data_IF_504955964866
#
_entry.id   IF_504955964866
#
_cell.length_a   1.000
_cell.length_b   1.000
_cell.length_c   1.000
_cell.angle_alpha   90.00
_cell.angle_beta   90.00
_cell.angle_gamma   90.00
#
_symmetry.space_group_name_H-M   'P 1'
#
loop_
_entity.id
_entity.type
_entity.pdbx_description
1 polymer ?
#
# COMPACT_ATOMS: atom_id res chain seq x y z
N UNK A 1 3.45 -18.32 -26.26
CA UNK A 1 2.07 -19.05 -26.43
C UNK A 1 1.31 -19.13 -27.98
N UNK A 2 1.29 -20.29 -28.47
CA UNK A 2 0.99 -20.21 -30.19
C UNK A 2 -0.48 -19.54 -30.19
N UNK A 3 -0.96 -19.06 -31.48
CA UNK A 3 -1.68 -18.16 -31.68
C UNK A 3 -3.04 -19.24 -32.00
N UNK A 4 -3.06 -20.67 -31.85
CA UNK A 4 -3.77 -21.58 -32.13
C UNK A 4 -4.55 -21.72 -31.07
N UNK A 5 -4.33 -21.94 -30.00
CA UNK A 5 -4.65 -22.41 -28.25
C UNK A 5 -5.51 -21.02 -27.76
N UNK A 6 -5.32 -20.04 -28.21
CA UNK A 6 -6.11 -18.53 -28.10
C UNK A 6 -7.51 -18.61 -28.18
N UNK A 7 -8.40 -18.15 -26.93
CA UNK A 7 -9.31 -17.99 -26.26
C UNK A 7 -10.17 -17.14 -27.83
N UNK A 8 -8.96 -16.65 -28.53
CA UNK A 8 -10.08 -15.60 -29.78
C UNK A 8 -9.82 -16.27 -30.94
N UNK A 9 -9.25 -17.48 -31.02
CA UNK A 9 -9.38 -18.51 -32.26
C UNK A 9 -10.92 -19.29 -32.08
N UNK A 10 -10.98 -19.74 -30.81
CA UNK A 10 -12.67 -20.24 -30.90
C UNK A 10 -13.72 -18.94 -30.75
N UNK A 11 -13.23 -17.94 -30.01
CA UNK A 11 -14.40 -16.93 -30.11
C UNK A 11 -14.66 -16.38 -31.54
N UNK A 12 -14.03 -17.11 -32.47
CA UNK A 12 -14.21 -16.40 -33.83
C UNK A 12 -15.53 -16.92 -34.56
N UNK A 13 -16.24 -16.34 -35.07
CA UNK A 13 -17.85 -16.62 -36.07
C UNK A 13 -19.05 -16.94 -34.85
N UNK A 14 -18.96 -16.98 -33.74
CA UNK A 14 -19.86 -17.18 -32.31
C UNK A 14 -21.11 -15.82 -33.03
N UNK A 15 -21.81 -16.46 -33.66
CA UNK A 15 -22.92 -15.68 -33.70
C UNK A 15 -24.46 -16.40 -33.14
N UNK A 16 -24.33 -17.62 -32.72
CA UNK A 16 -25.57 -18.03 -31.84
C UNK A 16 -25.25 -18.01 -30.51
N UNK A 17 -26.33 -18.04 -29.78
CA UNK A 17 -26.88 -17.42 -28.22
C UNK A 17 -26.80 -15.86 -28.30
N UNK A 18 -26.95 -14.86 -28.12
CA UNK A 18 -26.66 -13.46 -27.96
C UNK A 18 -25.07 -12.59 -27.83
N UNK A 19 -24.15 -13.73 -27.80
CA UNK A 19 -22.95 -12.93 -27.69
C UNK A 19 -22.20 -12.84 -29.29
N UNK A 20 -22.85 -11.74 -29.88
CA UNK A 20 -22.33 -10.77 -31.26
C UNK A 20 -21.12 -9.90 -30.99
N UNK A 21 -20.37 -10.17 -30.04
CA UNK A 21 -19.44 -9.37 -29.80
C UNK A 21 -17.99 -10.02 -28.67
N UNK A 22 -17.37 -11.15 -29.35
CA UNK A 22 -16.22 -11.61 -29.11
C UNK A 22 -16.32 -11.74 -27.97
N UNK A 23 -17.27 -12.75 -26.82
CA UNK A 23 -17.37 -12.98 -25.83
C UNK A 23 -17.79 -11.77 -24.47
N UNK A 24 -17.38 -10.60 -24.97
CA UNK A 24 -18.74 -9.62 -24.32
C UNK A 24 -20.02 -9.79 -25.03
N UNK A 25 -21.11 -8.98 -24.05
CA UNK A 25 -22.62 -8.74 -24.09
C UNK A 25 -22.69 -8.05 -25.53
N UNK A 26 -23.82 -8.08 -25.77
CA UNK A 26 -24.66 -6.78 -26.25
C UNK A 26 -24.70 -5.57 -26.06
N UNK A 27 -25.57 -5.60 -24.48
CA UNK A 27 -25.58 -4.35 -24.26
C UNK A 27 -25.36 -3.37 -23.20
N UNK A 28 -24.01 -4.19 -22.60
CA UNK A 28 -22.52 -3.38 -22.07
C UNK A 28 -21.63 -2.75 -22.84
N UNK A 29 -21.42 -3.68 -23.68
CA UNK A 29 -20.00 -3.51 -24.93
C UNK A 29 -19.02 -3.19 -24.38
N UNK A 30 -17.76 -3.87 -25.42
CA UNK A 30 -16.53 -3.89 -24.69
C UNK A 30 -16.15 -2.05 -25.61
N UNK A 31 -15.88 -1.52 -24.17
CA UNK A 31 -14.90 0.00 -24.45
C UNK A 31 -14.23 0.17 -23.69
N UNK A 32 -13.51 1.33 -23.72
CA UNK A 32 -11.60 1.05 -24.03
C UNK A 32 -11.37 1.17 -22.40
N UNK A 33 -12.07 2.30 -21.71
CA UNK A 33 -11.97 2.48 -19.99
C UNK A 33 -13.03 3.26 -19.54
N UNK A 34 -14.27 2.20 -18.87
CA UNK A 34 -15.41 2.89 -18.40
C UNK A 34 -15.10 3.13 -17.21
N UNK A 35 -14.50 2.70 -15.95
CA UNK A 35 -14.17 3.02 -14.94
C UNK A 35 -12.92 3.74 -14.50
N UNK A 36 -12.37 4.58 -15.44
CA UNK A 36 -10.77 5.02 -15.38
C UNK A 36 -9.84 4.06 -15.52
N UNK A 37 -8.37 4.89 -15.63
CA UNK A 37 -7.39 3.70 -15.78
C UNK A 37 -6.81 3.82 -14.97
N UNK A 38 -5.93 2.40 -14.72
CA UNK A 38 -4.86 1.63 -13.53
C UNK A 38 -5.44 2.04 -12.43
N UNK A 39 -5.44 2.63 -11.10
CA UNK A 39 -5.60 2.34 -10.06
C UNK A 39 -6.91 3.70 -9.49
N UNK A 40 -7.20 4.36 -10.39
CA UNK A 40 -8.44 5.37 -10.77
C UNK A 40 -9.67 4.87 -9.69
N UNK A 41 -10.66 6.25 -9.41
CA UNK A 41 -11.67 5.65 -7.81
C UNK A 41 -11.60 5.12 -6.88
N UNK A 42 -9.58 4.89 -7.07
CA UNK A 42 -10.10 3.44 -5.41
C UNK A 42 -10.32 3.78 -4.17
N UNK A 43 -10.73 5.80 -4.02
CA UNK A 43 -11.34 5.79 -2.80
C UNK A 43 -13.03 6.53 -2.79
N UNK A 44 -13.63 6.33 -4.57
CA UNK A 44 -14.77 7.07 -4.60
C UNK A 44 -15.41 5.12 -5.42
N UNK A 45 -15.17 5.53 -6.31
CA UNK A 45 -16.85 4.19 -7.32
C UNK A 45 -16.26 3.17 -7.39
N UNK A 46 -14.60 2.89 -6.70
CA UNK A 46 -14.09 1.64 -6.47
C UNK A 46 -13.60 1.33 -4.88
N UNK A 47 -14.00 2.02 -4.30
CA UNK A 47 -13.81 1.62 -2.63
C UNK A 47 -14.05 0.64 -2.24
N UNK A 48 -15.30 -0.22 -2.17
CA UNK A 48 -15.17 -1.37 -1.83
C UNK A 48 -14.55 -2.71 -2.09
N UNK A 49 -13.77 -2.28 -3.57
CA UNK A 49 -12.68 -3.52 -3.70
C UNK A 49 -11.40 -2.95 -3.03
N UNK A 50 -11.24 -1.93 -2.96
CA UNK A 50 -9.83 -1.36 -1.90
C UNK A 50 -9.74 -2.16 -0.69
N UNK A 51 -11.38 -1.49 -0.08
CA UNK A 51 -11.33 -2.03 1.03
C UNK A 51 -11.72 -3.52 1.91
N UNK A 52 -11.62 -4.31 0.56
CA UNK A 52 -12.47 -5.69 1.06
C UNK A 52 -10.75 -6.15 0.41
N UNK A 53 -10.39 -6.13 -0.19
CA UNK A 53 -9.09 -6.63 -1.07
C UNK A 53 -7.89 -6.34 -0.63
N UNK A 54 -7.77 -5.56 -0.02
CA UNK A 54 -6.44 -4.31 -0.16
C UNK A 54 -6.71 -3.44 1.26
N UNK A 55 -7.31 -3.80 2.48
CA UNK A 55 -6.90 -3.12 3.54
C UNK A 55 -5.64 -2.35 4.24
N UNK A 56 -5.80 -1.33 4.30
CA UNK A 56 -4.56 -0.74 4.27
C UNK A 56 -3.92 0.15 3.26
N UNK A 57 -4.53 0.37 2.15
CA UNK A 57 -3.97 0.25 1.03
C UNK A 57 -3.24 2.17 0.85
N UNK A 58 -4.18 2.93 1.46
CA UNK A 58 -4.70 3.90 1.24
C UNK A 58 -3.39 4.48 2.31
N UNK A 59 -3.88 4.14 3.64
CA UNK A 59 -2.92 4.35 4.88
C UNK A 59 -1.55 4.01 4.20
N UNK A 60 -0.98 2.92 3.65
CA UNK A 60 0.21 2.79 3.00
C UNK A 60 0.43 3.80 2.16
N UNK A 61 0.07 3.86 0.96
CA UNK A 61 0.31 4.95 0.00
C UNK A 61 0.89 6.49 1.00
N UNK A 62 -0.22 7.09 2.10
CA UNK A 62 0.03 8.05 2.70
C UNK A 62 1.23 8.08 3.41
N UNK A 63 1.69 7.45 4.38
CA UNK A 63 2.98 7.11 4.86
C UNK A 63 4.14 6.86 4.24
N UNK A 64 4.05 6.80 3.16
CA UNK A 64 5.32 6.74 1.73
C UNK A 64 5.43 8.10 1.34
N UNK A 65 3.95 9.07 1.13
CA UNK A 65 3.98 10.11 0.57
C UNK A 65 4.45 11.11 1.39
N UNK A 66 4.10 10.58 2.88
CA UNK A 66 4.72 11.89 4.31
C UNK A 66 5.72 11.82 4.48
N UNK A 67 6.87 10.39 4.10
CA UNK A 67 8.00 10.30 4.07
C UNK A 67 8.95 11.26 3.44
N UNK A 68 8.21 11.38 2.18
CA UNK A 68 8.49 12.72 0.94
C UNK A 68 8.67 13.87 1.16
N UNK A 69 7.79 14.22 2.12
CA UNK A 69 7.64 15.88 2.69
C UNK A 69 9.40 15.99 4.07
N UNK A 70 9.79 16.52 3.71
CA UNK A 70 11.23 16.81 4.41
C UNK A 70 10.53 18.36 5.18
N UNK A 71 9.69 18.36 6.01
CA UNK A 71 9.33 19.00 7.13
C UNK A 71 10.56 18.61 8.18
N UNK A 72 11.24 18.98 8.65
CA UNK A 72 12.90 19.01 9.05
C UNK A 72 12.97 18.73 10.78
N UNK A 73 11.23 18.86 11.27
CA UNK A 73 10.91 18.27 12.89
C UNK A 73 11.24 16.66 12.63
N UNK A 74 12.03 16.05 13.71
CA UNK A 74 11.45 14.95 13.78
C UNK A 74 10.81 14.59 14.50
N UNK A 75 9.95 13.48 13.78
CA UNK A 75 8.38 13.39 15.29
C UNK A 75 9.29 12.48 16.50
N UNK A 76 8.38 12.80 17.11
CA UNK A 76 8.32 12.14 18.47
C UNK A 76 7.61 11.07 18.79
N UNK A 77 8.00 9.63 18.85
CA UNK A 77 7.49 8.78 19.16
C UNK A 77 7.44 8.15 20.78
N UNK A 78 6.72 8.22 21.70
CA UNK A 78 5.92 7.67 22.41
C UNK A 78 5.30 6.34 22.88
N UNK A 79 6.35 5.49 22.93
CA UNK A 79 6.28 4.17 23.15
C UNK A 79 5.34 3.41 24.51
N UNK A 80 5.57 4.48 25.40
CA UNK A 80 4.66 3.94 26.82
C UNK A 80 3.28 4.04 26.78
N UNK A 81 2.86 5.97 26.20
CA UNK A 81 1.66 5.93 25.89
C UNK A 81 0.86 4.39 24.62
N UNK A 82 1.94 3.93 23.71
CA UNK A 82 1.13 2.72 22.86
C UNK A 82 1.19 1.69 23.96
N UNK A 83 1.52 1.96 24.85
CA UNK A 83 1.51 0.54 26.04
C UNK A 83 2.61 -0.08 26.15
N UNK A 84 3.88 0.01 25.52
CA UNK A 84 5.28 -0.64 25.55
C UNK A 84 6.13 -0.18 25.84
N UNK A 85 6.92 -0.77 26.65
CA UNK A 85 7.71 -0.33 27.47
C UNK A 85 9.41 -0.80 27.15
N UNK A 86 9.18 -1.76 26.51
CA UNK A 86 10.92 -1.42 25.90
C UNK A 86 11.29 -2.08 24.35
N UNK A 87 11.74 -1.19 23.73
CA UNK A 87 12.32 -0.89 22.11
C UNK A 87 13.30 -2.00 21.96
N UNK A 88 12.57 -2.73 20.81
CA UNK A 88 13.70 -3.99 20.43
C UNK A 88 14.35 -3.49 18.83
N UNK A 89 15.80 -4.06 18.64
CA UNK A 89 16.39 -3.25 16.85
C UNK A 89 15.86 -4.90 16.20
N UNK A 90 14.68 -5.19 15.79
CA UNK A 90 14.26 -6.06 14.82
C UNK A 90 14.28 -5.42 13.48
N UNK A 91 14.46 -5.37 12.47
CA UNK A 91 14.18 -4.78 10.93
C UNK A 91 15.01 -3.60 10.71
N UNK A 92 14.51 -2.79 9.59
CA UNK A 92 14.79 -1.77 9.08
C UNK A 92 14.45 -0.62 9.02
N UNK A 93 14.82 0.55 9.85
CA UNK A 93 14.25 1.84 9.53
C UNK A 93 14.62 2.73 8.77
N UNK A 94 13.41 3.63 8.28
CA UNK A 94 13.82 4.51 7.40
C UNK A 94 14.75 5.66 7.56
N UNK A 95 15.83 6.16 6.15
CA UNK A 95 16.61 6.83 6.67
C UNK A 95 15.83 8.61 6.56
N UNK A 96 15.24 8.94 8.44
CA UNK A 96 14.39 9.61 8.24
C UNK A 96 14.63 9.89 10.33
N UNK A 97 15.33 11.03 10.60
CA UNK A 97 15.50 11.26 12.14
C UNK A 97 14.11 10.89 12.98
N UNK A 98 14.35 10.13 14.16
CA UNK A 98 13.03 9.87 14.61
C UNK A 98 13.59 10.37 16.49
N UNK A 99 12.32 10.88 17.49
CA UNK A 99 12.89 10.81 18.68
C UNK A 99 11.78 9.44 19.20
N UNK A 100 12.48 8.62 20.09
CA UNK A 100 11.54 7.43 20.86
C UNK A 100 11.69 7.95 22.12
N UNK A 101 11.00 7.61 22.71
CA UNK A 101 10.54 7.63 24.30
C UNK A 101 10.32 6.52 24.84
N UNK A 102 10.84 5.75 25.49
CA UNK A 102 10.64 4.55 26.01
C UNK A 102 11.61 4.40 27.82
N UNK A 103 10.93 3.33 28.36
CA UNK A 103 11.87 2.71 29.87
C UNK A 103 12.92 2.16 29.38
N UNK A 104 12.88 1.01 28.14
CA UNK A 104 14.06 0.38 28.01
C UNK A 104 14.12 0.48 27.04
N UNK A 105 15.91 0.21 26.50
CA UNK A 105 16.37 -0.12 25.10
C UNK A 105 16.94 -1.20 24.73
N UNK A 106 16.72 -1.92 23.61
CA UNK A 106 17.89 -2.64 23.49
C UNK A 106 19.56 -2.29 22.49
N UNK A 107 20.36 -2.80 22.95
CA UNK A 107 21.92 -2.13 22.64
C UNK A 107 21.65 -1.67 20.68
N UNK A 108 21.10 -2.95 20.24
CA UNK A 108 20.78 -2.89 18.77
C UNK A 108 19.72 -1.79 18.09
N UNK A 109 18.90 -1.43 19.19
CA UNK A 109 17.56 -0.53 18.39
C UNK A 109 18.24 0.83 19.24
N UNK A 110 19.01 1.14 19.91
CA UNK A 110 19.74 2.49 20.02
C UNK A 110 20.70 2.79 19.36
N UNK A 111 21.46 1.57 19.10
CA UNK A 111 22.64 1.88 18.02
C UNK A 111 21.87 2.31 16.47
N UNK A 112 20.89 1.63 16.25
CA UNK A 112 19.81 1.90 14.87
C UNK A 112 19.01 3.38 14.59
N UNK A 113 18.40 4.08 15.93
CA UNK A 113 17.80 5.01 16.01
C UNK A 113 19.14 6.31 16.07
N UNK A 114 20.46 5.78 16.33
CA UNK A 114 21.39 6.78 16.86
C UNK A 114 21.83 6.99 15.12
N UNK A 115 21.70 5.65 14.14
CA UNK A 115 22.46 5.78 12.88
C UNK A 115 21.99 6.47 11.96
N UNK A 116 19.85 6.52 12.30
CA UNK A 116 19.22 7.29 11.36
C UNK A 116 19.15 8.93 11.80
N UNK A 117 19.84 9.23 12.44
CA UNK A 117 20.17 10.69 12.99
C UNK A 117 18.78 11.07 14.12
N UNK A 118 18.34 10.12 14.87
CA UNK A 118 17.30 9.87 15.82
C UNK A 118 17.90 9.90 17.19
N UNK A 119 16.84 10.42 18.06
CA UNK A 119 17.35 9.82 19.57
C UNK A 119 16.64 9.31 20.55
N UNK A 120 17.44 8.32 21.44
CA UNK A 120 16.37 7.35 22.64
C UNK A 120 16.44 8.19 23.96
N UNK A 121 15.11 8.55 24.01
CA UNK A 121 14.57 9.11 25.36
C UNK A 121 14.47 8.42 26.50
N UNK A 122 14.89 8.12 27.43
CA UNK A 122 14.49 7.06 28.81
C UNK A 122 13.47 7.66 29.17
N UNK A 123 12.42 6.98 29.73
CA UNK A 123 11.45 7.71 30.55
C UNK A 123 11.02 6.19 31.61
N UNK A 124 11.00 7.14 32.52
CA UNK A 124 9.99 6.16 33.90
C UNK A 124 9.05 5.72 33.98
#
# INVERSE_FOLDING_TARGET
>A
MPSRLRKTQKLRGHVSQGHVSHGHRCIGKHRKHPGGRGNAGGMHHHRINFDKYHPGYFEKQKQVNAAKNKTGAAPIIDVVQSGYYKVLGKGKLPKQPVIVKAKFFSRRAGEKIKSVGGACVLVA
#
